data_IF_112853717660
#
_entry.id   IF_112853717660
#
_cell.length_a   1.000
_cell.length_b   1.000
_cell.length_c   1.000
_cell.angle_alpha   90.00
_cell.angle_beta   90.00
_cell.angle_gamma   90.00
#
_symmetry.space_group_name_H-M   'P 1'
#
loop_
_entity.id
_entity.type
_entity.pdbx_description
1 polymer ?
#
# COMPACT_ATOMS: atom_id res chain seq x y z
N UNK A 1 -15.06 9.15 -7.80
CA UNK A 1 -14.67 8.98 -6.37
C UNK A 1 -16.21 10.11 -6.10
N UNK A 2 -16.91 9.78 -5.72
CA UNK A 2 -17.85 9.94 -4.74
C UNK A 2 -17.69 11.72 -4.21
N UNK A 3 -18.92 12.23 -4.65
CA UNK A 3 -18.91 13.95 -3.64
C UNK A 3 -19.10 13.57 -2.01
N UNK A 4 -17.51 13.95 -1.51
CA UNK A 4 -18.03 14.38 -0.46
C UNK A 4 -17.26 13.07 0.44
N UNK A 5 -16.55 12.30 -0.34
CA UNK A 5 -15.72 11.05 -0.33
C UNK A 5 -13.96 11.84 -0.63
N UNK A 6 -13.71 12.11 0.22
CA UNK A 6 -12.59 13.10 0.43
C UNK A 6 -11.68 12.75 1.40
N UNK A 7 -12.12 11.89 2.34
CA UNK A 7 -10.96 11.11 3.20
C UNK A 7 -10.52 10.00 2.53
N UNK A 8 -8.61 10.46 2.60
CA UNK A 8 -8.53 9.17 2.72
C UNK A 8 -7.76 8.74 3.43
N UNK A 9 -7.59 7.40 3.79
CA UNK A 9 -7.60 6.76 4.96
C UNK A 9 -6.08 6.34 4.38
N UNK A 10 -4.79 6.40 5.50
CA UNK A 10 -3.77 5.52 5.50
C UNK A 10 -3.37 4.66 6.43
N UNK A 11 -2.53 4.28 6.04
CA UNK A 11 -2.02 2.75 7.38
C UNK A 11 -0.68 2.96 7.57
N UNK A 12 -0.04 4.60 8.03
CA UNK A 12 0.98 4.85 8.48
C UNK A 12 1.97 4.13 9.53
N UNK A 13 1.10 3.58 10.53
CA UNK A 13 2.00 3.13 12.22
C UNK A 13 0.48 2.58 12.69
N UNK A 14 0.65 1.86 13.69
CA UNK A 14 -0.52 0.75 14.10
C UNK A 14 -1.81 1.43 14.49
N UNK A 15 -1.09 2.67 15.12
CA UNK A 15 -2.45 3.66 16.03
C UNK A 15 -3.87 4.18 15.02
N UNK A 16 -3.07 4.09 13.90
CA UNK A 16 -4.11 4.57 12.56
C UNK A 16 -5.46 4.32 13.02
N UNK A 17 -5.48 2.99 12.92
CA UNK A 17 -6.94 2.26 13.05
C UNK A 17 -7.22 1.39 14.72
N UNK A 18 -8.49 1.66 14.87
CA UNK A 18 -9.21 1.25 15.97
C UNK A 18 -9.10 -0.13 16.45
N UNK A 19 -9.03 -0.73 17.14
CA UNK A 19 -9.28 -1.79 17.53
C UNK A 19 -10.70 -2.66 17.21
N UNK A 20 -11.37 -2.25 17.05
CA UNK A 20 -12.47 -2.98 16.19
C UNK A 20 -12.63 -3.04 14.64
N UNK A 21 -11.40 -1.86 14.08
CA UNK A 21 -10.98 -2.13 12.70
C UNK A 21 -10.18 -3.09 12.54
N UNK A 22 -9.60 -3.07 13.44
CA UNK A 22 -8.15 -4.38 13.17
C UNK A 22 -8.90 -6.25 13.24
N UNK A 23 -10.39 -5.89 14.18
CA UNK A 23 -10.98 -7.21 14.42
C UNK A 23 -11.78 -7.29 12.78
N UNK A 24 -12.30 -6.34 12.41
CA UNK A 24 -12.44 -6.30 11.17
C UNK A 24 -11.78 -6.95 10.01
N UNK A 25 -10.92 -6.30 9.87
CA UNK A 25 -9.83 -6.90 9.03
C UNK A 25 -9.25 -8.29 9.20
N UNK A 26 -8.80 -8.89 10.72
CA UNK A 26 -8.67 -9.67 11.14
C UNK A 26 -9.31 -10.97 10.14
N UNK A 27 -10.87 -10.78 10.12
CA UNK A 27 -12.10 -11.72 10.01
C UNK A 27 -11.98 -11.49 8.62
N UNK A 28 -11.58 -10.24 8.07
CA UNK A 28 -12.21 -10.25 6.32
C UNK A 28 -11.04 -11.13 5.42
N UNK A 29 -9.80 -11.14 6.26
CA UNK A 29 -8.97 -11.48 5.70
C UNK A 29 -9.19 -12.96 6.14
N UNK A 30 -9.67 -13.34 7.04
CA UNK A 30 -9.59 -15.30 7.33
C UNK A 30 -10.52 -15.42 6.63
N UNK A 31 -11.69 -14.92 5.76
CA UNK A 31 -12.52 -15.26 5.05
C UNK A 31 -11.81 -15.36 3.27
N UNK A 32 -11.49 -13.91 3.61
CA UNK A 32 -10.30 -13.88 2.15
C UNK A 32 -8.98 -15.46 1.60
N UNK A 33 -8.87 -15.71 2.49
CA UNK A 33 -7.51 -16.49 2.75
C UNK A 33 -8.55 -17.94 2.50
N UNK A 34 -9.62 -17.99 3.04
CA UNK A 34 -10.38 -19.68 3.06
C UNK A 34 -11.04 -19.70 1.96
N UNK A 35 -11.59 -18.51 1.05
CA UNK A 35 -12.10 -18.64 -0.56
C UNK A 35 -10.39 -19.31 -1.59
N UNK A 36 -9.31 -18.74 -0.63
CA UNK A 36 -8.42 -18.84 -1.57
C UNK A 36 -7.88 -20.74 -1.62
N UNK A 37 -7.53 -20.58 -0.76
CA UNK A 37 -7.89 -21.94 -0.46
C UNK A 37 -8.79 -23.53 -0.50
N UNK A 38 -9.72 -23.00 -0.61
CA UNK A 38 -10.67 -23.37 -1.26
C UNK A 38 -10.88 -23.78 -3.21
N UNK A 39 -9.94 -22.85 -3.38
CA UNK A 39 -10.16 -22.51 -4.77
C UNK A 39 -10.93 -21.63 -5.57
N UNK A 40 -11.63 -21.26 -4.74
CA UNK A 40 -13.14 -20.02 -5.32
C UNK A 40 -12.18 -18.93 -5.91
N UNK A 41 -12.94 -18.64 -7.09
CA UNK A 41 -12.81 -17.30 -7.63
C UNK A 41 -13.43 -16.31 -6.65
N UNK A 42 -12.31 -15.26 -6.26
CA UNK A 42 -12.37 -14.10 -5.61
C UNK A 42 -11.74 -12.50 -6.02
N UNK A 43 -12.43 -12.08 -7.03
CA UNK A 43 -11.97 -10.92 -7.27
C UNK A 43 -12.40 -9.98 -6.91
N UNK A 44 -12.06 -9.01 -6.06
CA UNK A 44 -12.74 -7.54 -5.42
C UNK A 44 -11.84 -6.80 -5.96
N UNK A 45 -10.62 -6.75 -6.25
CA UNK A 45 -9.97 -5.99 -6.71
C UNK A 45 -9.14 -5.88 -7.83
N UNK A 46 -10.42 -6.21 -8.92
CA UNK A 46 -10.66 -6.00 -10.52
C UNK A 46 -10.12 -4.84 -11.03
N UNK A 47 -9.15 -4.76 -11.73
CA UNK A 47 -8.95 -3.16 -12.49
C UNK A 47 -8.24 -2.47 -11.80
N UNK A 48 -7.61 -2.88 -10.23
CA UNK A 48 -6.93 -2.27 -9.53
C UNK A 48 -5.51 -2.19 -9.25
N UNK A 49 -4.48 -0.98 -9.41
CA UNK A 49 -3.03 -1.51 -9.19
C UNK A 49 -2.76 -1.00 -7.83
N UNK A 50 -2.10 -1.14 -7.26
CA UNK A 50 -1.18 -1.04 -6.25
C UNK A 50 0.57 -1.12 -6.60
N UNK A 51 1.05 0.11 -6.42
CA UNK A 51 2.27 0.38 -6.71
C UNK A 51 2.91 0.36 -5.48
N UNK A 52 3.97 -0.77 -5.42
CA UNK A 52 5.26 -0.80 -3.93
C UNK A 52 6.35 -0.04 -4.70
N UNK A 53 7.00 0.73 -3.60
CA UNK A 53 8.00 1.16 -3.32
C UNK A 53 9.03 0.97 -2.64
N UNK A 54 10.23 0.40 -2.90
CA UNK A 54 11.39 -0.30 -1.99
C UNK A 54 12.68 0.49 -2.08
N UNK A 55 12.59 1.00 -0.95
CA UNK A 55 13.78 1.39 -0.55
C UNK A 55 14.71 0.67 0.08
N UNK A 56 14.11 -0.25 0.48
CA UNK A 56 14.80 -1.46 1.81
C UNK A 56 14.34 -2.66 1.28
N UNK A 57 15.06 -3.87 0.93
CA UNK A 57 14.43 -5.01 0.12
C UNK A 57 13.53 -5.63 0.87
N UNK A 58 12.69 -6.16 0.57
CA UNK A 58 11.72 -7.31 1.31
C UNK A 58 11.34 -8.29 0.56
N UNK A 59 11.79 -9.35 0.73
CA UNK A 59 11.50 -10.57 -0.10
C UNK A 59 9.90 -11.30 0.62
N UNK A 60 9.81 -11.27 1.68
CA UNK A 60 8.53 -11.82 2.36
C UNK A 60 7.15 -10.83 1.83
N UNK A 61 7.55 -9.28 2.15
CA UNK A 61 6.23 -8.46 2.12
C UNK A 61 6.79 -8.05 0.51
N UNK A 62 7.33 -7.92 -0.21
CA UNK A 62 6.99 -8.05 -1.94
C UNK A 62 6.15 -9.25 -2.25
N UNK A 63 6.30 -10.63 -2.23
CA UNK A 63 5.95 -12.07 -2.20
C UNK A 63 4.10 -11.70 -2.14
N UNK A 64 4.05 -11.23 -0.41
CA UNK A 64 2.80 -11.75 0.21
C UNK A 64 1.81 -10.47 -0.54
N UNK A 65 2.31 -9.07 -0.99
CA UNK A 65 1.46 -7.95 -1.30
C UNK A 65 1.36 -8.79 -2.96
N UNK A 66 2.38 -8.73 -3.67
CA UNK A 66 2.03 -9.53 -5.12
C UNK A 66 1.29 -10.62 -5.24
N UNK A 67 1.15 -11.48 -4.46
CA UNK A 67 0.21 -12.83 -4.75
C UNK A 67 -0.85 -12.47 -4.14
N UNK A 68 -1.09 -11.27 -2.91
CA UNK A 68 -2.02 -11.13 -2.74
C UNK A 68 -3.53 -10.34 -3.77
N UNK A 69 -2.36 -9.12 -4.37
CA UNK A 69 -2.97 -8.58 -5.50
C UNK A 69 -3.47 -9.54 -6.31
N UNK A 70 -3.01 -10.02 -7.24
CA UNK A 70 -3.46 -10.86 -7.94
C UNK A 70 -3.88 -12.08 -7.82
N UNK A 71 -4.15 -12.61 -6.42
CA UNK A 71 -5.52 -13.88 -6.23
C UNK A 71 -6.83 -12.77 -6.21
N UNK A 72 -6.88 -11.64 -5.90
CA UNK A 72 -7.59 -10.91 -6.01
C UNK A 72 -8.10 -9.61 -7.31
N UNK A 73 -7.64 -9.98 -8.14
CA UNK A 73 -7.69 -9.55 -9.25
C UNK A 73 -7.32 -8.47 -9.59
N UNK A 74 -6.37 -8.27 -8.41
CA UNK A 74 -5.67 -6.70 -9.22
C UNK A 74 -4.01 -7.02 -9.98
N UNK A 75 -3.28 -5.63 -9.97
CA UNK A 75 -2.06 -5.64 -10.37
C UNK A 75 -0.92 -5.01 -9.52
N UNK A 76 -0.03 -5.31 -9.85
CA UNK A 76 0.73 -4.45 -9.00
C UNK A 76 2.14 -3.97 -10.15
N UNK A 77 2.53 -2.99 -9.61
CA UNK A 77 3.66 -2.13 -10.05
C UNK A 77 4.82 -1.67 -8.91
N UNK A 78 5.90 -2.58 -9.16
CA UNK A 78 6.95 -2.78 -8.14
C UNK A 78 7.70 -1.78 -8.45
N UNK A 79 8.30 -0.61 -7.66
CA UNK A 79 9.11 0.62 -7.93
C UNK A 79 10.44 0.13 -6.83
N UNK A 80 11.42 -0.14 -7.27
CA UNK A 80 12.69 -0.58 -6.60
C UNK A 80 13.88 0.97 -6.93
N UNK A 81 13.98 1.41 -5.91
CA UNK A 81 15.17 2.92 -6.10
C UNK A 81 16.38 2.38 -5.66
N UNK A 82 17.12 1.30 -6.21
CA UNK A 82 18.38 0.76 -6.14
C UNK A 82 19.25 1.65 -6.93
N UNK A 83 19.99 2.40 -6.49
CA UNK A 83 20.44 3.54 -7.08
C UNK A 83 20.56 4.96 -6.73
N UNK A 84 19.19 5.52 -6.62
CA UNK A 84 17.77 6.13 -6.45
C UNK A 84 17.22 6.46 -5.18
N UNK A 85 16.87 7.10 -4.59
CA UNK A 85 16.28 6.93 -3.32
C UNK A 85 15.02 7.75 -3.75
N UNK A 86 13.47 7.48 -3.48
CA UNK A 86 12.30 8.56 -3.31
C UNK A 86 12.80 9.84 -2.63
N UNK A 87 12.75 10.93 -3.67
CA UNK A 87 13.24 12.21 -3.13
C UNK A 87 14.20 12.66 -3.46
N UNK A 88 14.90 12.16 -4.01
CA UNK A 88 16.41 12.57 -4.29
C UNK A 88 16.53 12.86 -5.44
N UNK A 89 15.83 12.56 -6.81
CA UNK A 89 15.85 12.98 -8.10
C UNK A 89 14.75 14.10 -7.93
N UNK A 90 13.96 14.38 -7.59
CA UNK A 90 12.90 14.99 -7.36
C UNK A 90 11.67 15.42 -6.21
N UNK A 91 11.49 16.23 -6.02
CA UNK A 91 10.74 16.41 -4.30
C UNK A 91 9.96 15.27 -4.45
N UNK A 92 9.93 14.62 -2.46
CA UNK A 92 8.67 13.48 -2.44
C UNK A 92 7.40 14.08 -3.13
N UNK A 93 6.96 15.33 -2.73
CA UNK A 93 5.83 15.61 -3.00
C UNK A 93 5.15 15.58 -4.41
N UNK A 94 5.98 15.64 -5.63
CA UNK A 94 5.89 15.64 -6.47
C UNK A 94 5.74 13.69 -7.41
N UNK A 95 6.56 12.82 -6.54
CA UNK A 95 6.24 12.09 -6.88
C UNK A 95 5.40 11.20 -6.34
N UNK A 96 4.59 11.93 -5.22
CA UNK A 96 3.68 11.23 -4.10
C UNK A 96 2.42 11.80 -5.20
N UNK A 97 2.03 13.28 -5.96
CA UNK A 97 1.71 13.65 -6.85
C UNK A 97 1.11 12.70 -8.17
N UNK A 98 2.18 12.29 -8.68
CA UNK A 98 2.28 11.80 -9.88
C UNK A 98 2.04 10.61 -9.90
N UNK A 99 3.05 9.60 -9.02
CA UNK A 99 2.35 8.01 -9.05
C UNK A 99 1.14 8.10 -8.77
N UNK A 100 0.42 8.47 -7.41
CA UNK A 100 -0.86 8.74 -7.33
C UNK A 100 -2.15 9.10 -8.07
N UNK A 101 -1.88 9.67 -9.12
CA UNK A 101 -3.14 9.71 -10.09
C UNK A 101 -2.85 8.83 -10.99
N UNK A 102 -1.97 7.97 -10.69
CA UNK A 102 -1.84 6.41 -11.92
C UNK A 102 -2.46 4.90 -11.41
N UNK A 103 -2.35 5.17 -9.95
CA UNK A 103 -2.70 4.06 -9.35
C UNK A 103 -3.72 4.03 -8.39
N UNK A 104 -4.35 2.85 -7.65
CA UNK A 104 -5.23 3.13 -6.66
C UNK A 104 -4.48 2.68 -5.37
N UNK A 105 -3.68 2.16 -4.75
CA UNK A 105 -2.84 1.98 -3.29
C UNK A 105 -1.39 2.36 -3.34
N UNK A 106 -0.58 2.41 -3.01
CA UNK A 106 0.50 2.71 -2.63
C UNK A 106 1.49 2.13 -1.29
N UNK A 107 1.88 1.01 -1.77
CA UNK A 107 2.65 0.59 -0.19
C UNK A 107 4.49 0.86 -0.61
N UNK A 108 4.36 1.40 0.68
CA UNK A 108 6.05 1.99 0.64
C UNK A 108 6.63 1.41 1.98
N UNK A 109 8.09 0.86 1.85
CA UNK A 109 8.82 0.34 2.62
C UNK A 109 9.91 1.11 2.52
N UNK A 110 10.36 1.87 3.49
CA UNK A 110 11.62 3.24 3.71
C UNK A 110 12.26 3.49 5.01
N UNK A 111 13.19 3.82 4.96
CA UNK A 111 13.90 4.03 6.38
C UNK A 111 13.26 5.65 7.71
N UNK A 112 13.04 6.15 6.77
CA UNK A 112 12.42 7.73 7.66
C UNK A 112 11.06 7.61 7.62
N UNK A 113 10.42 7.15 8.80
CA UNK A 113 8.57 7.47 8.63
C UNK A 113 8.30 9.00 8.24
N UNK A 114 9.20 9.97 8.30
CA UNK A 114 8.88 11.43 7.96
C UNK A 114 8.57 11.65 6.63
N UNK A 115 9.41 10.47 6.10
CA UNK A 115 9.44 10.20 4.24
C UNK A 115 8.11 9.90 4.08
N UNK A 116 7.87 8.46 4.87
CA UNK A 116 6.32 8.38 4.36
C UNK A 116 5.33 9.23 4.65
N UNK A 117 5.41 9.80 5.71
CA UNK A 117 4.06 10.79 6.31
C UNK A 117 4.27 11.44 4.85
N UNK A 118 5.33 12.43 4.75
CA UNK A 118 5.61 13.35 3.34
C UNK A 118 5.01 13.09 2.12
N UNK A 119 5.02 11.53 1.78
CA UNK A 119 4.06 11.28 0.74
C UNK A 119 2.80 10.74 0.77
N UNK A 120 2.06 10.43 2.29
CA UNK A 120 1.42 10.30 2.50
C UNK A 120 0.24 11.70 1.94
N UNK A 121 0.70 12.41 2.35
CA UNK A 121 0.17 13.75 2.43
C UNK A 121 -0.12 14.22 1.50
N UNK A 122 0.48 13.92 0.69
CA UNK A 122 0.42 14.84 -1.11
C UNK A 122 0.19 13.77 -2.00
N UNK A 123 -0.44 12.30 -1.46
CA UNK A 123 -0.83 11.26 -2.34
C UNK A 123 -2.52 11.19 -2.11
N UNK A 124 -3.09 10.93 -3.75
CA UNK A 124 -4.44 11.41 -3.54
C UNK A 124 -5.25 9.96 -3.33
N UNK A 125 -4.22 8.39 -2.98
CA UNK A 125 -4.90 7.41 -2.78
C UNK A 125 -4.43 7.05 -1.60
N UNK A 126 -4.60 6.21 -0.70
CA UNK A 126 -4.03 5.10 0.29
C UNK A 126 -2.57 4.98 0.32
N UNK A 127 -2.42 5.29 1.17
CA UNK A 127 -0.80 4.86 1.16
C UNK A 127 -0.16 4.21 2.80
N UNK A 128 0.11 2.73 2.73
CA UNK A 128 0.45 1.66 4.00
C UNK A 128 2.19 1.61 4.03
N UNK A 129 2.35 1.75 4.97
CA UNK A 129 3.23 1.46 5.02
C UNK A 129 3.97 -0.01 5.66
N UNK A 130 4.98 -0.11 4.90
CA UNK A 130 6.05 -1.40 4.62
C UNK A 130 7.11 -1.91 5.32
N UNK A 131 7.33 -0.91 6.17
CA UNK A 131 7.70 -0.92 7.20
C UNK A 131 8.67 0.57 6.95
N UNK A 132 9.43 1.62 8.55
CA UNK A 132 10.27 2.22 8.68
C UNK A 132 10.95 1.88 9.66
N UNK A 133 11.97 2.66 9.80
CA UNK A 133 12.87 2.70 11.33
C UNK A 133 11.74 2.65 12.55
N UNK A 134 10.92 3.20 12.47
CA UNK A 134 10.05 3.89 13.42
C UNK A 134 8.96 2.71 13.36
N UNK A 135 8.27 1.86 12.47
CA UNK A 135 6.92 1.82 12.71
C UNK A 135 6.98 0.60 11.39
N UNK A 136 6.05 -0.52 12.11
CA UNK A 136 6.01 -1.62 10.97
C UNK A 136 4.75 -1.96 10.47
#
# INVERSE_FOLDING_TARGET
MKPGSTLIRHYLQFKDFRAEEYAYLFERARIIKQRFKNYERYQPLTDRTLAMIFEKASTRTRVSFEAGMYQMGGSVVNLTTEGSQLGRAEPIEDSARVISRMVDIVMIRTFEQTKLEAFAAHSRVPVINGLTNEYH
#
